data_IF_224245488817
#
_entry.id   IF_224245488817
#
_cell.length_a   1.000
_cell.length_b   1.000
_cell.length_c   1.000
_cell.angle_alpha   90.00
_cell.angle_beta   90.00
_cell.angle_gamma   90.00
#
_symmetry.space_group_name_H-M   'P 1'
#
loop_
_entity.id
_entity.type
_entity.pdbx_description
1 polymer ?
#
# COMPACT_ATOMS: atom_id res chain seq x y z
N UNK A 1 117.07 104.10 -38.45
CA UNK A 1 116.27 103.39 -37.23
C UNK A 1 115.87 101.84 -37.67
N UNK A 2 114.91 102.30 -38.93
CA UNK A 2 113.97 101.16 -39.61
C UNK A 2 115.10 99.59 -40.51
N UNK A 3 116.36 99.94 -40.12
CA UNK A 3 117.05 98.47 -40.17
C UNK A 3 116.96 98.03 -39.40
N UNK A 4 117.29 97.86 -37.97
CA UNK A 4 117.53 97.28 -37.16
C UNK A 4 116.35 96.34 -36.94
N UNK A 5 115.12 97.19 -37.09
CA UNK A 5 114.12 96.23 -36.49
C UNK A 5 113.63 95.43 -37.70
N UNK A 6 113.57 95.89 -38.59
CA UNK A 6 113.40 94.74 -39.70
C UNK A 6 114.08 93.67 -39.71
N UNK A 7 115.95 93.67 -39.29
CA UNK A 7 116.52 92.62 -39.52
C UNK A 7 115.96 91.60 -37.95
N UNK A 8 115.25 92.47 -36.72
CA UNK A 8 114.90 91.62 -35.89
C UNK A 8 114.01 90.70 -36.15
N UNK A 9 112.79 91.40 -36.71
CA UNK A 9 111.63 90.58 -37.10
C UNK A 9 112.19 89.57 -38.08
N UNK A 10 112.59 90.24 -39.67
CA UNK A 10 113.25 88.59 -40.24
C UNK A 10 113.91 88.07 -38.97
N UNK A 11 114.38 88.11 -38.25
CA UNK A 11 115.19 86.46 -37.40
C UNK A 11 114.07 86.03 -36.79
N UNK A 12 113.08 86.66 -36.40
CA UNK A 12 112.22 85.88 -35.73
C UNK A 12 111.39 85.23 -35.84
N UNK A 13 110.77 85.69 -37.57
CA UNK A 13 110.09 84.99 -38.81
C UNK A 13 110.71 84.12 -38.61
N UNK A 14 112.35 83.94 -39.14
CA UNK A 14 113.05 82.59 -39.52
C UNK A 14 113.29 82.08 -38.51
N UNK A 15 113.24 82.18 -37.16
CA UNK A 15 113.07 81.50 -36.61
C UNK A 15 111.95 80.19 -35.33
N UNK A 16 110.97 81.12 -35.81
CA UNK A 16 109.79 80.60 -36.32
C UNK A 16 109.12 79.82 -37.54
N UNK A 17 109.77 80.05 -38.33
CA UNK A 17 109.31 78.99 -39.93
C UNK A 17 110.66 77.99 -39.30
N UNK A 18 111.19 78.11 -38.67
CA UNK A 18 112.76 77.08 -38.43
C UNK A 18 112.03 76.13 -37.40
N UNK A 19 111.51 76.80 -36.68
CA UNK A 19 110.30 75.97 -35.17
C UNK A 19 109.33 75.37 -35.97
N UNK A 20 108.69 75.72 -36.91
CA UNK A 20 107.76 74.48 -37.66
C UNK A 20 108.18 74.01 -38.33
N UNK A 21 109.06 73.91 -39.41
CA UNK A 21 109.90 73.18 -40.23
C UNK A 21 110.46 72.57 -39.40
N UNK A 22 111.11 72.49 -38.37
CA UNK A 22 111.43 71.51 -37.69
C UNK A 22 110.80 70.04 -37.47
N UNK A 23 111.65 69.04 -37.58
CA UNK A 23 111.46 67.36 -37.62
C UNK A 23 110.76 67.06 -36.59
N UNK A 24 110.95 67.84 -35.32
CA UNK A 24 110.04 67.41 -33.91
C UNK A 24 109.15 67.95 -34.10
N UNK A 25 108.21 69.02 -34.16
CA UNK A 25 107.36 69.71 -34.31
C UNK A 25 106.15 68.53 -35.74
N UNK A 26 106.76 68.22 -36.38
CA UNK A 26 106.04 66.95 -37.68
C UNK A 26 106.15 65.29 -37.34
N UNK A 27 107.12 65.59 -36.30
CA UNK A 27 107.34 63.72 -35.66
C UNK A 27 106.27 64.09 -34.64
N UNK A 28 105.79 64.92 -33.96
CA UNK A 28 105.13 65.30 -32.81
C UNK A 28 103.70 65.23 -33.07
N UNK A 29 103.35 65.83 -34.59
CA UNK A 29 101.85 65.55 -34.97
C UNK A 29 102.16 64.30 -35.56
N UNK A 30 102.77 63.70 -36.12
CA UNK A 30 102.64 62.42 -36.96
C UNK A 30 102.38 61.05 -35.40
N UNK A 31 102.72 61.47 -34.49
CA UNK A 31 103.11 60.84 -33.23
C UNK A 31 101.02 61.16 -32.66
N UNK A 32 100.73 61.88 -32.72
CA UNK A 32 99.81 62.68 -32.73
C UNK A 32 98.46 62.30 -33.59
N UNK A 33 98.91 62.28 -34.92
CA UNK A 33 98.01 61.44 -36.16
C UNK A 33 98.30 59.79 -36.09
N UNK A 34 99.06 59.12 -35.10
CA UNK A 34 98.69 57.59 -35.35
C UNK A 34 98.16 57.40 -34.07
N UNK A 35 98.19 58.39 -33.04
CA UNK A 35 97.35 58.45 -31.99
C UNK A 35 95.73 58.16 -32.10
N UNK A 36 95.48 59.16 -32.61
CA UNK A 36 93.93 59.68 -32.83
C UNK A 36 94.07 58.25 -34.17
N UNK A 37 94.48 57.57 -34.68
CA UNK A 37 94.13 56.79 -36.00
C UNK A 37 94.28 55.29 -34.80
N UNK A 38 95.04 54.91 -33.60
CA UNK A 38 94.53 54.15 -32.59
C UNK A 38 93.54 54.23 -31.88
N UNK A 39 93.13 55.71 -31.62
CA UNK A 39 91.73 55.88 -31.10
C UNK A 39 90.71 55.88 -31.68
N UNK A 40 90.83 55.92 -33.03
CA UNK A 40 89.50 55.72 -34.24
C UNK A 40 89.73 54.67 -34.68
N UNK A 41 90.50 53.53 -34.52
CA UNK A 41 90.42 52.61 -34.77
C UNK A 41 89.45 51.50 -33.25
N UNK A 42 89.80 51.75 -32.98
CA UNK A 42 89.05 51.36 -31.04
C UNK A 42 87.96 51.79 -30.95
N UNK A 43 87.58 52.81 -31.16
CA UNK A 43 86.04 53.93 -31.10
C UNK A 43 85.51 53.10 -32.49
N UNK A 44 86.15 52.06 -33.88
CA UNK A 44 85.59 51.71 -34.67
C UNK A 44 85.13 50.13 -34.08
N UNK A 45 86.28 49.65 -33.54
CA UNK A 45 86.11 48.28 -32.95
C UNK A 45 84.83 48.09 -31.97
N UNK A 46 84.65 49.35 -30.81
CA UNK A 46 83.60 49.40 -29.85
C UNK A 46 82.17 49.43 -30.53
N UNK A 47 82.41 50.54 -31.42
CA UNK A 47 80.72 50.84 -32.35
C UNK A 47 80.61 49.35 -32.89
N UNK A 48 81.04 48.68 -33.64
CA UNK A 48 80.94 46.94 -34.05
C UNK A 48 80.43 46.41 -33.35
N UNK A 49 81.37 46.25 -31.77
CA UNK A 49 80.75 45.19 -31.13
C UNK A 49 79.61 45.68 -30.51
N UNK A 50 79.01 46.74 -30.40
CA UNK A 50 77.85 47.87 -29.90
C UNK A 50 76.53 47.66 -30.71
N UNK A 51 77.19 47.34 -32.33
CA UNK A 51 76.10 46.56 -32.96
C UNK A 51 75.82 45.29 -32.81
N UNK A 52 77.11 44.14 -32.67
CA UNK A 52 76.61 43.14 -32.29
C UNK A 52 75.63 42.58 -31.28
N UNK A 53 76.02 43.74 -30.09
CA UNK A 53 74.83 43.63 -29.24
C UNK A 53 73.59 43.99 -29.27
N UNK A 54 73.69 45.01 -29.89
CA UNK A 54 72.52 45.30 -30.64
C UNK A 54 71.75 44.42 -31.27
N UNK A 55 72.33 43.64 -32.13
CA UNK A 55 71.27 42.39 -32.88
C UNK A 55 71.43 41.32 -32.03
N UNK A 56 72.03 41.02 -30.86
CA UNK A 56 71.56 39.79 -29.74
C UNK A 56 70.73 40.19 -29.10
N UNK A 57 70.54 41.05 -28.69
CA UNK A 57 69.82 41.92 -27.77
C UNK A 57 68.33 42.15 -28.49
N UNK A 58 68.52 42.31 -29.73
CA UNK A 58 66.92 42.38 -30.42
C UNK A 58 66.26 40.83 -31.08
N UNK A 59 67.67 39.79 -31.56
CA UNK A 59 67.08 38.54 -31.36
C UNK A 59 66.17 38.30 -30.30
N UNK A 60 66.87 38.33 -28.92
CA UNK A 60 65.94 37.88 -27.74
C UNK A 60 65.01 38.42 -27.11
N UNK A 61 64.62 39.86 -27.86
CA UNK A 61 63.57 40.30 -27.84
C UNK A 61 62.40 39.74 -28.45
N UNK A 62 62.95 39.48 -29.42
CA UNK A 62 61.78 38.44 -30.71
C UNK A 62 61.56 36.72 -29.76
N UNK A 63 62.94 36.41 -29.65
CA UNK A 63 62.44 35.11 -28.92
C UNK A 63 61.82 35.75 -27.41
N UNK A 64 61.64 36.72 -26.59
CA UNK A 64 60.81 36.79 -25.47
C UNK A 64 59.58 37.28 -26.14
N UNK A 65 59.39 37.64 -26.88
CA UNK A 65 57.58 38.35 -27.57
C UNK A 65 56.84 36.41 -27.74
N UNK A 66 57.96 35.92 -28.99
CA UNK A 66 57.35 34.94 -29.26
C UNK A 66 57.08 33.83 -28.23
N UNK A 67 57.82 33.39 -26.99
CA UNK A 67 57.79 32.77 -26.02
C UNK A 67 56.28 33.64 -24.91
N UNK A 68 56.45 34.81 -24.78
CA UNK A 68 55.52 35.21 -24.30
C UNK A 68 54.02 34.88 -24.81
N UNK A 69 53.94 34.93 -26.49
CA UNK A 69 52.90 34.46 -27.55
C UNK A 69 52.43 33.38 -26.98
N UNK A 70 53.38 32.33 -26.85
CA UNK A 70 53.36 30.86 -26.42
C UNK A 70 52.53 30.23 -25.43
N UNK A 71 52.97 31.27 -23.79
CA UNK A 71 52.22 31.36 -22.85
C UNK A 71 51.33 31.58 -22.84
N UNK A 72 50.98 32.79 -23.42
CA UNK A 72 49.45 33.02 -23.32
C UNK A 72 48.67 32.14 -24.26
N UNK A 73 48.87 31.53 -24.90
CA UNK A 73 48.43 30.93 -25.71
C UNK A 73 48.26 29.46 -24.93
N UNK A 74 49.10 29.35 -23.98
CA UNK A 74 49.08 27.81 -23.11
C UNK A 74 47.96 28.26 -21.86
N UNK A 75 48.51 29.12 -21.66
CA UNK A 75 46.89 29.84 -20.44
C UNK A 75 45.74 29.85 -20.69
N UNK A 76 45.87 30.35 -21.68
CA UNK A 76 43.93 30.12 -22.67
C UNK A 76 43.41 28.42 -22.64
N UNK A 77 44.30 27.78 -22.96
CA UNK A 77 44.25 26.43 -22.84
C UNK A 77 44.00 26.00 -21.60
N UNK A 78 44.92 26.68 -20.59
CA UNK A 78 44.63 26.13 -19.13
C UNK A 78 43.16 26.14 -18.64
N UNK A 79 42.85 27.61 -18.93
CA UNK A 79 41.80 28.19 -18.55
C UNK A 79 40.46 27.63 -19.54
N UNK A 80 40.39 27.17 -20.30
CA UNK A 80 39.41 26.40 -21.10
C UNK A 80 39.28 25.00 -20.55
N UNK A 81 40.50 23.98 -20.53
CA UNK A 81 40.61 23.00 -19.34
C UNK A 81 40.09 22.99 -18.20
N UNK A 82 39.94 24.01 -17.28
CA UNK A 82 39.81 24.48 -15.59
C UNK A 82 37.69 24.59 -16.26
N UNK A 83 37.58 25.04 -16.89
CA UNK A 83 36.37 25.44 -17.04
C UNK A 83 35.45 23.65 -17.70
N UNK A 84 36.06 23.21 -18.26
CA UNK A 84 35.93 21.57 -18.33
C UNK A 84 35.53 20.83 -17.28
N UNK A 85 36.02 20.83 -16.55
CA UNK A 85 36.59 20.78 -15.10
C UNK A 85 35.16 20.12 -14.06
N UNK A 86 34.80 21.89 -14.17
CA UNK A 86 33.80 22.57 -13.79
C UNK A 86 32.16 21.55 -14.21
N UNK A 87 32.54 21.73 -15.53
CA UNK A 87 30.69 21.17 -16.13
C UNK A 87 30.51 19.29 -15.82
N UNK A 88 32.35 18.90 -15.81
CA UNK A 88 32.15 17.47 -15.99
C UNK A 88 32.03 17.30 -14.45
N UNK A 89 32.31 17.99 -13.49
CA UNK A 89 31.90 17.75 -11.90
C UNK A 89 30.27 18.04 -11.87
N UNK A 90 29.84 19.22 -12.59
CA UNK A 90 28.39 19.14 -12.43
C UNK A 90 27.72 18.46 -13.12
N UNK A 91 27.90 17.57 -14.36
CA UNK A 91 27.52 15.76 -14.84
C UNK A 91 27.75 15.01 -13.72
N UNK A 92 28.28 14.73 -13.19
CA UNK A 92 28.85 13.46 -11.91
C UNK A 92 28.20 13.27 -11.12
N UNK A 93 27.61 15.22 -10.44
CA UNK A 93 26.29 15.13 -9.45
C UNK A 93 25.58 14.93 -10.37
N UNK A 94 24.87 15.52 -11.24
CA UNK A 94 23.55 15.28 -12.13
C UNK A 94 23.61 13.66 -12.61
N UNK A 95 24.52 13.17 -12.32
CA UNK A 95 24.30 11.51 -12.75
C UNK A 95 24.00 10.96 -11.43
N UNK A 96 24.75 10.92 -10.48
CA UNK A 96 24.40 10.66 -9.37
C UNK A 96 22.82 11.11 -8.38
N UNK A 97 22.10 12.58 -8.85
CA UNK A 97 21.06 12.68 -8.73
C UNK A 97 20.13 12.07 -9.28
N UNK A 98 20.42 11.49 -10.70
CA UNK A 98 19.36 10.92 -11.22
C UNK A 98 19.40 9.24 -10.83
N UNK A 99 21.02 8.53 -10.67
CA UNK A 99 20.97 7.30 -10.00
C UNK A 99 20.25 7.26 -8.76
N UNK A 100 20.42 8.37 -7.93
CA UNK A 100 19.43 7.94 -6.69
C UNK A 100 18.08 7.91 -6.87
N UNK A 101 17.56 8.70 -7.59
CA UNK A 101 15.97 8.79 -8.14
C UNK A 101 15.80 7.65 -9.09
N UNK A 102 16.25 7.16 -9.95
CA UNK A 102 16.04 5.77 -10.01
C UNK A 102 16.15 4.55 -8.55
N UNK A 103 16.59 4.65 -8.09
CA UNK A 103 17.16 3.58 -6.92
C UNK A 103 15.96 3.88 -6.14
N UNK A 104 15.19 5.19 -5.78
CA UNK A 104 13.92 5.53 -5.48
C UNK A 104 12.63 4.46 -6.06
N UNK A 105 12.69 4.97 -7.28
CA UNK A 105 11.78 4.19 -7.93
C UNK A 105 11.83 2.60 -8.25
N UNK A 106 13.22 1.96 -8.36
CA UNK A 106 13.46 0.71 -8.06
C UNK A 106 12.54 0.31 -7.06
N UNK A 107 12.96 0.74 -5.75
CA UNK A 107 12.74 0.57 -4.64
C UNK A 107 11.48 0.11 -4.32
N UNK A 108 10.98 1.73 -5.04
CA UNK A 108 9.45 1.43 -4.72
C UNK A 108 8.50 0.36 -5.60
N UNK A 109 8.90 0.31 -6.90
CA UNK A 109 8.91 -0.92 -7.64
C UNK A 109 9.06 -2.47 -6.97
N UNK A 110 9.92 -3.07 -6.56
CA UNK A 110 10.42 -3.52 -5.53
C UNK A 110 9.55 -3.93 -4.22
N UNK A 111 9.21 -2.74 -3.55
CA UNK A 111 7.91 -2.62 -2.70
C UNK A 111 6.68 -3.21 -3.06
N UNK A 112 6.44 -2.45 -4.32
CA UNK A 112 4.53 -2.94 -5.04
C UNK A 112 4.87 -4.34 -5.61
N UNK A 113 6.55 -5.05 -6.04
CA UNK A 113 6.38 -6.35 -6.26
C UNK A 113 5.81 -7.52 -5.49
N UNK A 114 6.35 -7.32 -3.67
CA UNK A 114 6.43 -7.76 -2.59
C UNK A 114 5.32 -8.15 -1.95
N UNK A 115 4.41 -6.84 -1.97
CA UNK A 115 2.66 -6.40 -2.01
C UNK A 115 2.02 -7.33 -2.58
N UNK A 116 2.57 -7.47 -4.36
CA UNK A 116 1.64 -8.07 -5.50
C UNK A 116 1.88 -9.51 -5.00
N UNK A 117 3.23 -10.03 -4.88
CA UNK A 117 3.50 -11.28 -4.20
C UNK A 117 2.57 -12.28 -2.87
N UNK A 118 2.88 -11.10 -2.08
CA UNK A 118 1.63 -11.86 -0.90
C UNK A 118 0.39 -11.58 -1.11
N UNK A 119 -0.58 -11.03 -2.41
CA UNK A 119 -2.17 -10.62 -2.67
C UNK A 119 -2.06 -11.83 -3.40
N UNK A 120 -1.08 -12.80 -4.54
CA UNK A 120 -1.26 -14.02 -5.02
C UNK A 120 -1.13 -15.05 -3.97
N UNK A 121 -0.31 -14.89 -2.93
CA UNK A 121 -0.03 -15.67 -2.11
C UNK A 121 -0.99 -16.05 -1.48
N UNK A 122 -2.40 -15.22 -0.87
CA UNK A 122 -3.42 -14.65 -0.15
C UNK A 122 -4.22 -15.23 -1.54
N UNK A 123 -4.58 -15.11 -2.75
CA UNK A 123 -5.66 -15.39 -3.43
C UNK A 123 -5.17 -16.68 -3.59
N UNK A 124 -4.00 -17.64 -3.63
CA UNK A 124 -4.09 -18.75 -3.68
C UNK A 124 -4.09 -19.33 -2.46
N UNK A 125 -3.96 -19.40 -1.23
CA UNK A 125 -4.91 -19.91 -0.11
C UNK A 125 -6.04 -19.71 0.22
N UNK A 126 -7.06 -18.97 -0.81
CA UNK A 126 -8.17 -18.62 -0.54
C UNK A 126 -8.88 -19.63 -2.20
N UNK A 127 -8.29 -19.59 -2.77
CA UNK A 127 -8.57 -21.05 -3.62
C UNK A 127 -8.23 -21.99 -3.31
N UNK A 128 -7.42 -22.55 -2.51
CA UNK A 128 -7.36 -24.09 -2.35
C UNK A 128 -8.46 -23.71 -1.07
N UNK A 129 -8.93 -23.08 0.15
CA UNK A 129 -9.83 -23.13 1.34
C UNK A 129 -11.16 -23.19 0.29
N UNK A 130 -11.15 -22.94 -0.42
CA UNK A 130 -12.38 -22.73 -1.88
C UNK A 130 -12.67 -24.30 -2.09
N UNK A 131 -11.72 -24.75 -2.36
CA UNK A 131 -11.41 -26.26 -3.23
C UNK A 131 -11.79 -27.03 -2.08
N UNK A 132 -11.28 -26.74 -1.21
CA UNK A 132 -11.68 -28.13 0.44
C UNK A 132 -13.06 -27.62 0.73
N UNK A 133 -13.78 -26.23 0.68
CA UNK A 133 -15.15 -26.26 1.07
C UNK A 133 -15.91 -26.87 0.04
N UNK A 134 -15.57 -27.07 -1.11
CA UNK A 134 -16.42 -27.23 -2.01
C UNK A 134 -16.50 -28.94 -2.21
N UNK A 135 -15.51 -29.32 -1.89
CA UNK A 135 -15.23 -30.89 -1.00
C UNK A 135 -15.90 -30.98 -0.61
N UNK A 136 -16.05 -30.82 0.63
CA UNK A 136 -17.02 -30.64 2.00
C UNK A 136 -18.72 -30.78 2.01
N UNK A 137 -18.60 -29.65 1.18
CA UNK A 137 -20.08 -29.20 0.56
C UNK A 137 -20.73 -30.49 -0.35
N UNK A 138 -19.83 -30.84 -1.92
CA UNK A 138 -20.15 -32.10 -2.40
C UNK A 138 -20.66 -33.41 -1.53
N UNK A 139 -19.49 -33.66 -0.57
CA UNK A 139 -19.73 -34.97 0.62
C UNK A 139 -21.14 -34.95 1.36
N UNK A 140 -21.24 -33.37 1.30
CA UNK A 140 -22.77 -33.54 2.70
C UNK A 140 -24.14 -33.50 1.44
N UNK A 141 -23.76 -33.08 0.68
CA UNK A 141 -24.89 -32.85 -0.54
C UNK A 141 -25.06 -34.23 -0.82
N UNK A 142 -24.28 -35.34 -1.27
CA UNK A 142 -24.41 -36.46 -1.29
C UNK A 142 -24.78 -37.24 -0.15
N UNK A 143 -24.44 -37.08 1.20
CA UNK A 143 -24.90 -37.81 2.46
C UNK A 143 -26.42 -37.62 2.69
N UNK A 144 -26.78 -36.25 2.18
CA UNK A 144 -28.33 -35.84 2.32
C UNK A 144 -29.08 -36.54 1.23
N UNK A 145 -28.84 -36.72 -0.33
CA UNK A 145 -29.24 -37.39 -1.14
C UNK A 145 -29.42 -38.88 -0.53
N UNK A 146 -27.96 -39.73 0.10
CA UNK A 146 -28.51 -40.97 0.36
C UNK A 146 -29.41 -41.14 1.60
N UNK A 147 -29.69 -39.89 2.48
CA UNK A 147 -30.77 -40.00 4.11
C UNK A 147 -31.86 -39.88 3.26
N UNK A 148 -31.81 -39.10 1.99
CA UNK A 148 -33.88 -39.11 2.08
C UNK A 148 -34.02 -40.30 0.79
N UNK A 149 -32.92 -40.89 0.39
CA UNK A 149 -33.50 -42.49 -0.52
C UNK A 149 -33.14 -43.64 1.01
N UNK A 150 -32.66 -43.41 1.75
CA UNK A 150 -32.94 -44.30 2.99
C UNK A 150 -34.57 -43.67 3.76
N UNK A 151 -34.55 -42.52 3.88
CA UNK A 151 -36.11 -42.10 4.27
C UNK A 151 -37.47 -42.99 3.32
N UNK A 152 -36.96 -42.66 2.26
CA UNK A 152 -37.94 -43.00 1.55
C UNK A 152 -38.50 -44.84 1.59
N UNK A 153 -37.23 -45.47 1.41
CA UNK A 153 -36.94 -46.67 1.77
C UNK A 153 -37.98 -47.08 2.97
N UNK A 154 -37.50 -46.82 3.74
CA UNK A 154 -38.40 -46.97 5.18
C UNK A 154 -39.90 -46.85 5.12
N UNK A 155 -39.96 -45.56 4.55
CA UNK A 155 -41.37 -45.01 4.23
C UNK A 155 -42.36 -46.27 3.62
N UNK A 156 -41.77 -46.66 2.45
CA UNK A 156 -42.18 -47.69 1.69
C UNK A 156 -42.36 -49.07 2.38
N UNK A 157 -41.60 -49.32 3.51
CA UNK A 157 -41.37 -50.64 3.99
C UNK A 157 -42.50 -50.60 4.83
N UNK A 158 -42.60 -48.80 5.60
CA UNK A 158 -43.58 -48.69 6.88
C UNK A 158 -45.50 -49.12 5.68
N UNK A 159 -45.12 -48.22 4.87
CA UNK A 159 -46.44 -48.30 4.37
C UNK A 159 -47.06 -49.74 3.96
N UNK A 160 -46.15 -50.40 3.11
CA UNK A 160 -46.22 -51.84 2.78
C UNK A 160 -46.47 -52.70 4.45
N UNK A 161 -45.89 -52.76 5.13
CA UNK A 161 -46.47 -53.50 6.51
C UNK A 161 -47.58 -53.10 7.10
N UNK A 162 -47.85 -51.53 6.75
CA UNK A 162 -49.33 -51.35 7.13
C UNK A 162 -50.32 -51.62 6.40
N UNK A 163 -50.14 -52.06 4.89
CA UNK A 163 -50.82 -52.59 4.21
C UNK A 163 -51.57 -54.04 4.73
N UNK A 164 -50.09 -54.52 4.82
CA UNK A 164 -50.07 -56.54 5.18
C UNK A 164 -51.20 -56.39 6.38
N UNK A 165 -50.55 -55.19 7.39
CA UNK A 165 -51.51 -55.33 8.57
C UNK A 165 -52.85 -55.25 8.37
N UNK A 166 -53.38 -54.33 7.50
CA UNK A 166 -54.82 -54.22 7.30
C UNK A 166 -55.43 -55.04 6.77
N UNK A 167 -54.86 -55.69 5.80
CA UNK A 167 -55.44 -57.28 5.26
C UNK A 167 -55.53 -57.88 6.37
N UNK A 168 -54.95 -58.92 6.70
CA UNK A 168 -54.32 -59.55 8.14
C UNK A 168 -55.91 -58.98 9.14
N UNK A 169 -55.92 -57.93 9.48
CA UNK A 169 -57.25 -57.14 10.08
C UNK A 169 -58.68 -57.44 9.67
N UNK A 170 -58.58 -57.39 8.15
CA UNK A 170 -59.88 -58.06 7.86
C UNK A 170 -60.26 -59.06 7.62
N UNK A 171 -58.89 -60.25 7.26
CA UNK A 171 -59.36 -61.55 7.59
C UNK A 171 -59.58 -61.98 8.85
N UNK A 172 -59.19 -61.38 9.95
CA UNK A 172 -59.34 -61.87 11.28
C UNK A 172 -60.78 -61.34 11.38
N UNK A 173 -61.39 -60.12 10.91
CA UNK A 173 -62.81 -60.00 11.19
C UNK A 173 -63.28 -61.02 10.47
N UNK A 174 -63.27 -61.14 9.28
CA UNK A 174 -64.14 -62.49 8.14
C UNK A 174 -64.37 -63.74 9.28
N UNK A 175 -62.97 -64.15 9.69
CA UNK A 175 -63.31 -65.04 10.77
C UNK A 175 -63.51 -64.92 12.25
N UNK A 176 -63.68 -63.85 12.40
CA UNK A 176 -64.60 -63.64 13.90
C UNK A 176 -65.64 -63.96 13.80
N UNK A 177 -66.60 -63.26 12.41
CA UNK A 177 -67.89 -63.15 12.35
C UNK A 177 -68.35 -64.61 11.91
N UNK A 178 -67.70 -65.23 10.89
CA UNK A 178 -67.75 -66.70 10.76
C UNK A 178 -67.44 -67.14 11.98
N UNK A 179 -66.57 -67.28 13.48
CA UNK A 179 -66.44 -68.00 14.44
C UNK A 179 -68.34 -67.85 15.25
N UNK A 180 -67.98 -66.68 15.49
CA UNK A 180 -69.57 -65.86 15.95
C UNK A 180 -70.72 -66.36 15.20
N UNK A 181 -71.38 -66.61 14.09
CA UNK A 181 -72.15 -67.42 13.41
C UNK A 181 -72.21 -68.98 14.13
N UNK A 182 -70.67 -69.46 13.85
CA UNK A 182 -70.81 -71.14 14.37
C UNK A 182 -71.08 -71.03 15.68
N UNK A 183 -70.93 -70.13 16.32
CA UNK A 183 -70.89 -70.09 18.18
C UNK A 183 -72.37 -70.03 18.40
N UNK A 184 -72.82 -69.39 17.35
CA UNK A 184 -74.66 -69.32 17.68
C UNK A 184 -75.30 -70.50 17.26
N UNK A 185 -74.78 -71.04 16.04
CA UNK A 185 -75.30 -72.42 16.02
C UNK A 185 -75.30 -73.55 16.96
N UNK A 186 -73.80 -73.73 17.27
CA UNK A 186 -73.26 -74.89 18.61
C UNK A 186 -74.41 -74.19 19.57
N UNK A 187 -74.23 -72.93 20.17
CA UNK A 187 -75.53 -72.71 21.31
C UNK A 187 -76.86 -73.02 21.06
N UNK A 188 -77.31 -72.93 19.80
CA UNK A 188 -79.04 -73.59 19.82
C UNK A 188 -78.90 -75.13 19.86
N UNK A 189 -77.67 -75.65 19.19
CA UNK A 189 -77.75 -76.61 19.34
C UNK A 189 -77.74 -77.39 20.95
N UNK A 190 -76.56 -76.84 21.77
CA UNK A 190 -76.53 -76.61 23.10
C UNK A 190 -78.07 -77.24 23.42
N UNK A 191 -78.82 -75.57 23.09
CA UNK A 191 -79.97 -75.28 23.47
C UNK A 191 -81.14 -76.61 23.87
N UNK A 192 -81.22 -77.45 22.41
CA UNK A 192 -81.46 -78.23 21.86
C UNK A 192 -81.44 -79.85 22.69
N UNK A 193 -80.12 -79.92 22.96
CA UNK A 193 -79.09 -80.73 24.01
C UNK A 193 -79.64 -80.93 25.36
N UNK A 194 -79.95 -79.47 26.07
CA UNK A 194 -80.53 -79.14 27.20
C UNK A 194 -81.76 -79.94 27.43
N UNK A 195 -82.85 -79.07 27.00
CA UNK A 195 -84.29 -79.60 26.57
C UNK A 195 -84.46 -81.23 26.22
N UNK A 196 -83.63 -81.99 25.55
CA UNK A 196 -83.21 -83.40 25.70
C UNK A 196 -82.74 -84.19 27.40
N UNK A 197 -81.70 -83.07 27.73
CA UNK A 197 -81.51 -83.67 29.10
C UNK A 197 -81.89 -83.66 30.30
N UNK A 198 -82.85 -82.52 30.00
CA UNK A 198 -83.94 -82.09 30.94
C UNK A 198 -85.42 -82.88 30.94
N UNK A 199 -85.59 -83.27 29.61
CA UNK A 199 -86.65 -84.41 29.98
C UNK A 199 -86.69 -85.86 29.81
N UNK A 200 -84.84 -85.51 30.04
CA UNK A 200 -84.60 -87.34 30.40
C UNK A 200 -84.38 -87.06 31.85
N UNK A 201 -84.04 -86.19 32.26
CA UNK A 201 -83.79 -85.50 33.72
C UNK A 201 -85.38 -85.85 34.76
N UNK A 202 -86.21 -84.76 33.76
CA UNK A 202 -87.79 -84.83 34.77
C UNK A 202 -88.04 -86.71 34.63
N UNK A 203 -87.43 -87.36 33.60
CA UNK A 203 -87.79 -88.72 33.63
C UNK A 203 -87.23 -89.76 34.52
N UNK A 204 -85.97 -89.44 34.86
CA UNK A 204 -85.40 -89.28 36.06
C UNK A 204 -85.89 -89.28 37.82
N UNK A 205 -85.74 -87.78 37.72
CA UNK A 205 -86.49 -87.71 38.48
C UNK A 205 -87.94 -87.64 39.05
N UNK A 206 -88.84 -87.67 38.08
CA UNK A 206 -89.84 -88.66 38.00
C UNK A 206 -89.90 -90.20 38.79
N UNK A 207 -88.67 -91.32 38.30
CA UNK A 207 -88.39 -92.57 38.82
C UNK A 207 -87.12 -91.75 40.14
N UNK A 208 -86.93 -91.39 40.42
CA UNK A 208 -86.52 -90.71 41.70
C UNK A 208 -87.44 -90.49 42.82
N UNK A 209 -88.53 -89.62 42.32
CA UNK A 209 -89.18 -89.19 43.03
C UNK A 209 -90.29 -90.68 43.64
N UNK A 210 -90.26 -92.26 42.65
CA UNK A 210 -90.78 -93.27 43.43
C UNK A 210 -89.79 -93.71 44.03
N UNK A 211 -88.57 -93.31 44.41
CA UNK A 211 -87.56 -93.90 45.33
C UNK A 211 -87.07 -93.36 45.99
N UNK A 212 -87.27 -92.80 47.06
CA UNK A 212 -86.54 -92.18 48.46
C UNK A 212 -87.57 -90.58 48.50
N UNK A 213 -88.14 -90.21 49.74
CA UNK A 213 -88.29 -90.29 50.86
C UNK A 213 -86.84 -90.76 52.07
N UNK A 214 -85.88 -89.49 51.63
CA UNK A 214 -85.65 -89.55 53.23
C UNK A 214 -84.09 -88.82 53.74
N UNK A 215 -83.74 -87.79 54.09
CA UNK A 215 -83.20 -86.96 55.02
C UNK A 215 -81.94 -86.02 54.51
N UNK A 216 -81.93 -84.86 54.36
CA UNK A 216 -81.83 -83.81 55.15
C UNK A 216 -80.19 -84.31 56.18
N UNK A 217 -79.47 -83.46 56.34
CA UNK A 217 -79.18 -81.64 56.39
C UNK A 217 -77.62 -81.11 56.71
N UNK A 218 -77.92 -79.97 56.48
CA UNK A 218 -76.86 -79.17 57.65
C UNK A 218 -74.95 -79.35 57.72
N UNK A 219 -74.42 -77.94 57.07
CA UNK A 219 -74.43 -77.07 58.13
C UNK A 219 -73.24 -77.27 58.81
N UNK A 220 -72.69 -76.73 59.23
CA UNK A 220 -71.85 -75.32 59.35
C UNK A 220 -70.54 -74.95 59.70
N UNK A 221 -70.00 -73.69 59.44
CA UNK A 221 -69.18 -72.53 60.38
C UNK A 221 -67.82 -73.35 61.22
N UNK A 222 -66.52 -72.95 60.57
CA UNK A 222 -65.95 -71.94 61.12
C UNK A 222 -65.17 -71.58 62.45
N UNK A 223 -63.89 -71.92 62.48
CA UNK A 223 -63.14 -71.22 63.45
C UNK A 223 -61.93 -70.57 63.01
N UNK A 224 -61.62 -69.39 63.70
CA UNK A 224 -59.78 -68.90 64.13
C UNK A 224 -59.36 -67.75 63.58
N UNK A 225 -59.70 -66.37 63.82
CA UNK A 225 -59.20 -65.23 63.33
C UNK A 225 -57.63 -64.68 63.99
N UNK A 226 -56.96 -65.65 64.15
CA UNK A 226 -55.21 -65.03 64.51
C UNK A 226 -54.44 -66.22 63.19
N UNK A 227 -55.18 -66.65 62.32
CA UNK A 227 -54.39 -67.08 60.83
C UNK A 227 -54.23 -66.41 60.23
N UNK A 228 -55.62 -65.09 60.25
CA UNK A 228 -55.95 -64.02 59.22
C UNK A 228 -55.08 -63.29 58.90
N UNK A 229 -53.97 -62.29 59.68
CA UNK A 229 -53.20 -61.30 59.69
C UNK A 229 -51.53 -61.88 58.86
N UNK A 230 -51.50 -63.35 59.36
CA UNK A 230 -50.18 -64.03 58.53
C UNK A 230 -50.85 -64.34 56.93
N UNK A 231 -51.85 -65.09 57.12
CA UNK A 231 -52.84 -65.87 55.88
C UNK A 231 -52.60 -63.88 55.10
N UNK A 232 -53.11 -62.89 55.48
CA UNK A 232 -53.54 -61.59 54.35
C UNK A 232 -52.03 -61.18 53.75
N UNK A 233 -51.03 -61.36 54.68
CA UNK A 233 -49.97 -61.00 54.33
C UNK A 233 -49.08 -62.19 52.95
N UNK A 234 -48.91 -62.88 53.48
CA UNK A 234 -49.27 -64.63 52.57
C UNK A 234 -50.01 -64.36 51.06
N UNK A 235 -51.57 -63.83 51.32
CA UNK A 235 -52.19 -63.70 50.24
C UNK A 235 -52.09 -62.38 49.49
N UNK A 236 -51.76 -61.79 50.06
CA UNK A 236 -51.12 -60.83 49.11
C UNK A 236 -49.90 -60.74 48.41
N UNK A 237 -48.78 -61.23 49.20
CA UNK A 237 -47.96 -61.57 48.48
C UNK A 237 -48.67 -62.84 47.20
N UNK A 238 -48.97 -63.74 47.67
CA UNK A 238 -49.29 -64.97 46.71
C UNK A 238 -49.77 -64.21 45.83
N UNK A 239 -50.98 -62.69 46.01
CA UNK A 239 -52.21 -62.21 45.13
C UNK A 239 -50.80 -61.25 44.10
N UNK A 240 -50.00 -61.18 44.87
CA UNK A 240 -49.17 -60.22 44.28
C UNK A 240 -48.10 -60.98 43.26
N UNK A 241 -47.38 -62.13 43.55
CA UNK A 241 -46.97 -62.97 42.93
C UNK A 241 -48.04 -63.34 41.30
N UNK A 242 -49.28 -63.99 41.96
CA UNK A 242 -50.11 -64.86 41.14
C UNK A 242 -50.47 -63.53 39.98
N UNK A 243 -50.42 -62.01 40.07
CA UNK A 243 -50.79 -61.10 39.40
C UNK A 243 -49.19 -60.54 38.05
N UNK A 244 -48.07 -61.29 39.30
CA UNK A 244 -47.10 -60.89 38.46
C UNK A 244 -47.05 -62.28 37.28
N UNK A 245 -47.17 -63.73 38.04
CA UNK A 245 -47.33 -64.82 37.19
C UNK A 245 -48.28 -64.50 36.03
N UNK A 246 -49.51 -63.95 35.87
CA UNK A 246 -50.71 -64.04 35.36
C UNK A 246 -49.80 -62.70 33.80
N UNK A 247 -49.28 -61.89 34.37
CA UNK A 247 -48.38 -60.37 33.75
C UNK A 247 -47.45 -61.13 32.75
N UNK A 248 -46.88 -61.88 33.47
CA UNK A 248 -45.55 -62.76 33.01
C UNK A 248 -46.06 -63.95 31.66
N UNK A 249 -46.91 -64.55 32.13
CA UNK A 249 -47.59 -65.49 31.34
C UNK A 249 -46.57 -66.93 31.72
N UNK A 250 -45.61 -67.19 32.45
CA UNK A 250 -44.45 -67.53 32.75
C UNK A 250 -44.97 -68.64 34.47
N UNK A 251 -44.78 -70.01 34.64
CA UNK A 251 -45.47 -70.62 35.42
C UNK A 251 -44.07 -70.62 36.71
N UNK A 252 -42.78 -70.62 35.88
CA UNK A 252 -41.48 -70.84 36.53
C UNK A 252 -41.50 -69.59 37.41
N UNK A 253 -41.23 -69.54 38.81
CA UNK A 253 -40.62 -68.35 39.73
C UNK A 253 -39.45 -67.74 39.34
N UNK A 254 -38.19 -69.40 39.60
CA UNK A 254 -36.88 -68.40 38.87
C UNK A 254 -36.75 -68.20 38.01
N UNK A 255 -37.57 -68.20 36.60
CA UNK A 255 -37.34 -67.97 35.25
C UNK A 255 -37.91 -66.36 35.25
N UNK A 256 -38.80 -65.64 35.96
CA UNK A 256 -39.04 -64.58 36.24
C UNK A 256 -38.06 -63.71 37.05
N UNK A 257 -37.76 -64.14 38.21
CA UNK A 257 -36.56 -63.95 38.80
C UNK A 257 -35.11 -63.58 38.14
N UNK A 258 -34.57 -64.52 37.37
CA UNK A 258 -33.55 -64.53 36.08
C UNK A 258 -34.06 -63.26 34.95
N UNK A 259 -35.19 -63.41 34.86
CA UNK A 259 -35.41 -61.99 33.33
C UNK A 259 -35.59 -60.59 34.27
N UNK A 260 -36.37 -60.65 35.73
CA UNK A 260 -35.55 -59.45 36.78
C UNK A 260 -34.82 -59.02 36.89
N UNK A 261 -33.86 -59.92 37.27
CA UNK A 261 -31.62 -59.51 37.30
C UNK A 261 -31.31 -59.04 36.28
N UNK A 262 -32.13 -59.94 35.18
CA UNK A 262 -31.07 -59.37 33.51
C UNK A 262 -32.08 -58.07 33.25
N UNK A 263 -32.85 -57.76 33.54
CA UNK A 263 -33.58 -56.13 33.24
C UNK A 263 -33.20 -55.58 34.62
N UNK A 264 -32.62 -55.80 35.64
CA UNK A 264 -32.04 -54.76 36.87
C UNK A 264 -30.54 -54.46 36.69
N UNK A 265 -30.01 -55.45 35.53
CA UNK A 265 -28.85 -55.27 34.75
C UNK A 265 -28.64 -54.60 33.83
N UNK A 266 -29.73 -54.44 32.92
CA UNK A 266 -29.68 -54.13 31.59
C UNK A 266 -30.10 -51.91 31.95
N UNK A 267 -31.04 -51.98 33.36
CA UNK A 267 -31.22 -50.82 33.46
C UNK A 267 -30.30 -49.92 34.53
N UNK A 268 -29.42 -50.90 35.22
CA UNK A 268 -28.12 -50.24 35.56
C UNK A 268 -27.23 -49.80 34.55
N UNK A 269 -27.42 -50.67 33.52
CA UNK A 269 -26.40 -50.10 32.67
C UNK A 269 -26.97 -48.94 31.65
N UNK A 270 -27.94 -48.31 31.75
CA UNK A 270 -28.68 -48.12 30.82
C UNK A 270 -28.82 -46.44 31.73
N UNK A 271 -29.08 -46.64 33.13
CA UNK A 271 -28.70 -45.72 34.08
C UNK A 271 -26.84 -44.99 34.58
N UNK A 272 -26.32 -46.09 33.82
CA UNK A 272 -25.15 -45.39 33.96
C UNK A 272 -24.99 -44.65 32.59
N UNK A 273 -24.94 -44.90 31.54
CA UNK A 273 -25.15 -44.56 30.19
C UNK A 273 -25.56 -43.25 30.31
N UNK A 274 -26.96 -43.13 31.07
CA UNK A 274 -27.87 -41.53 30.96
C UNK A 274 -27.08 -40.58 32.42
N UNK A 275 -26.18 -41.69 32.95
CA UNK A 275 -25.18 -40.27 33.80
C UNK A 275 -23.58 -40.20 33.09
N UNK A 276 -23.63 -41.05 32.40
CA UNK A 276 -22.37 -40.61 31.43
C UNK A 276 -22.65 -39.61 30.25
N UNK A 277 -24.06 -39.43 29.58
CA UNK A 277 -24.98 -38.63 28.63
C UNK A 277 -24.80 -37.05 29.34
N UNK A 278 -25.13 -37.70 30.90
CA UNK A 278 -25.48 -36.02 31.31
C UNK A 278 -23.91 -35.52 31.93
N UNK A 279 -23.22 -36.37 32.14
CA UNK A 279 -22.03 -35.90 32.17
C UNK A 279 -21.35 -34.95 30.80
N UNK A 280 -21.25 -35.71 29.96
CA UNK A 280 -21.05 -35.05 28.54
C UNK A 280 -22.00 -33.89 28.07
N UNK A 281 -23.02 -33.65 28.23
CA UNK A 281 -24.11 -32.58 28.66
C UNK A 281 -23.27 -31.41 29.66
N UNK A 282 -22.99 -31.57 30.18
CA UNK A 282 -22.30 -30.84 30.84
C UNK A 282 -21.08 -30.09 30.62
N UNK A 283 -20.20 -30.30 30.15
CA UNK A 283 -19.12 -30.66 29.53
C UNK A 283 -19.57 -30.00 28.08
N UNK A 284 -20.47 -30.00 27.29
CA UNK A 284 -20.46 -29.65 26.24
C UNK A 284 -21.31 -27.97 26.84
N UNK A 285 -22.18 -27.98 27.89
CA UNK A 285 -22.52 -26.35 27.99
C UNK A 285 -21.48 -25.99 28.47
N UNK A 286 -20.55 -26.28 28.91
CA UNK A 286 -19.04 -25.62 29.91
C UNK A 286 -18.10 -25.25 28.18
N UNK A 287 -18.09 -25.49 27.53
CA UNK A 287 -17.18 -25.63 26.40
C UNK A 287 -18.21 -24.15 25.44
N UNK A 288 -19.40 -24.52 25.35
CA UNK A 288 -20.07 -23.58 24.46
C UNK A 288 -20.46 -22.24 25.20
N UNK A 289 -20.33 -22.00 26.94
CA UNK A 289 -19.93 -21.10 27.73
C UNK A 289 -19.10 -20.55 27.80
N UNK A 290 -17.74 -21.17 27.69
CA UNK A 290 -16.15 -20.93 27.21
C UNK A 290 -16.21 -19.94 25.35
N UNK A 291 -16.66 -20.75 24.45
CA UNK A 291 -16.55 -20.21 23.24
C UNK A 291 -18.03 -18.98 23.64
N UNK A 292 -18.80 -18.85 24.17
CA UNK A 292 -19.44 -17.42 23.88
C UNK A 292 -18.85 -16.22 24.64
N UNK A 293 -18.35 -16.73 25.99
CA UNK A 293 -17.60 -15.73 26.31
C UNK A 293 -16.33 -15.38 25.85
N UNK A 294 -15.35 -15.94 24.53
CA UNK A 294 -14.62 -15.67 23.94
C UNK A 294 -15.15 -14.86 22.65
N UNK A 295 -16.59 -15.01 22.06
CA UNK A 295 -16.73 -14.78 21.01
C UNK A 295 -17.40 -12.80 21.53
N UNK A 296 -17.90 -12.97 22.89
CA UNK A 296 -18.19 -12.02 23.34
C UNK A 296 -16.80 -10.64 23.19
N UNK A 297 -16.05 -11.16 24.18
CA UNK A 297 -14.41 -10.37 24.44
C UNK A 297 -14.03 -10.22 22.42
N UNK A 298 -13.99 -10.90 21.60
CA UNK A 298 -14.18 -10.64 20.11
C UNK A 298 -15.13 -9.29 20.29
N UNK A 299 -15.93 -9.59 19.81
CA UNK A 299 -17.18 -8.71 19.62
C UNK A 299 -16.70 -7.04 20.22
N UNK A 300 -16.20 -7.51 21.32
CA UNK A 300 -16.53 -5.82 22.28
C UNK A 300 -14.69 -5.64 21.79
N UNK A 301 -13.81 -5.97 21.03
CA UNK A 301 -12.50 -5.58 20.69
C UNK A 301 -12.85 -5.02 19.43
N UNK A 302 -13.35 -5.95 18.53
CA UNK A 302 -13.97 -5.39 16.90
C UNK A 302 -14.69 -4.01 16.87
N UNK A 303 -15.88 -3.90 18.24
CA UNK A 303 -16.24 -2.65 17.93
C UNK A 303 -15.33 -1.76 18.89
N UNK A 304 -14.70 -1.73 19.30
CA UNK A 304 -13.50 -0.53 20.17
C UNK A 304 -12.47 -0.31 18.69
N UNK A 305 -12.21 -1.31 18.27
CA UNK A 305 -11.45 -1.07 16.62
C UNK A 305 -12.19 -0.01 15.75
N UNK A 306 -13.29 -0.43 15.39
CA UNK A 306 -14.23 0.18 14.96
C UNK A 306 -14.43 1.38 14.73
N UNK A 307 -14.56 2.05 16.49
CA UNK A 307 -14.66 3.41 16.33
C UNK A 307 -13.13 3.89 16.27
N UNK A 308 -12.20 3.50 16.34
CA UNK A 308 -10.93 4.53 16.64
C UNK A 308 -10.86 4.22 14.99
N UNK A 309 -11.33 3.33 14.00
CA UNK A 309 -11.01 4.03 13.07
C UNK A 309 -11.57 4.83 12.28
N UNK A 310 -12.98 4.54 12.73
CA UNK A 310 -13.93 5.65 12.09
C UNK A 310 -13.56 7.47 12.97
N UNK A 311 -12.92 7.34 14.01
CA UNK A 311 -12.35 8.77 14.85
C UNK A 311 -11.10 9.11 13.68
N UNK A 312 -10.28 8.21 13.09
CA UNK A 312 -9.59 8.41 12.39
C UNK A 312 -9.13 8.79 11.18
N UNK A 313 -10.44 8.29 11.05
CA UNK A 313 -10.98 8.46 8.91
C UNK A 313 -11.82 9.70 9.08
N UNK A 314 -12.26 10.05 10.14
CA UNK A 314 -12.97 11.63 10.42
C UNK A 314 -12.01 12.92 10.49
N UNK A 315 -10.89 12.57 11.45
CA UNK A 315 -9.81 13.02 11.72
C UNK A 315 -9.24 13.27 10.29
N UNK A 316 -8.91 12.46 9.35
CA UNK A 316 -8.12 12.69 7.72
C UNK A 316 -9.23 13.37 6.68
N UNK A 317 -10.39 12.96 7.18
CA UNK A 317 -11.34 14.01 6.19
C UNK A 317 -11.02 15.18 6.51
N UNK A 318 -11.12 15.36 7.71
CA UNK A 318 -10.86 17.02 8.01
C UNK A 318 -9.46 17.47 7.76
N UNK A 319 -8.58 16.78 7.86
CA UNK A 319 -7.33 17.63 7.89
C UNK A 319 -7.37 17.65 6.03
N UNK A 320 -7.82 16.64 5.32
CA UNK A 320 -7.73 16.54 3.72
C UNK A 320 -9.03 18.17 3.56
N UNK A 321 -9.81 18.31 4.25
CA UNK A 321 -10.98 19.29 3.58
C UNK A 321 -9.77 20.46 4.17
N UNK A 322 -9.60 20.69 5.19
CA UNK A 322 -8.48 22.45 5.39
C UNK A 322 -7.25 22.52 4.44
N UNK A 323 -6.79 20.80 3.98
CA UNK A 323 -5.59 21.23 3.01
C UNK A 323 -6.26 21.63 1.61
N UNK A 324 -7.36 21.19 1.60
CA UNK A 324 -8.08 21.61 -0.17
C UNK A 324 -8.13 22.87 -0.13
N UNK A 325 -8.87 23.58 0.77
CA UNK A 325 -9.26 24.48 1.36
C UNK A 325 -8.23 25.86 1.25
N UNK A 326 -7.03 25.12 1.92
CA UNK A 326 -5.72 25.77 1.67
C UNK A 326 -4.96 26.17 0.63
N UNK A 327 -5.12 24.77 -0.42
CA UNK A 327 -4.93 25.04 -1.60
C UNK A 327 -5.44 25.90 -2.57
N UNK A 328 -7.02 25.80 -2.41
CA UNK A 328 -7.77 26.91 -3.16
C UNK A 328 -7.40 28.00 -3.12
N UNK A 329 -7.02 28.66 -1.83
CA UNK A 329 -7.27 29.94 -1.35
C UNK A 329 -5.87 30.30 -2.37
N UNK A 330 -4.79 28.90 -2.07
CA UNK A 330 -3.51 29.34 -3.20
C UNK A 330 -3.61 29.48 -4.27
N UNK A 331 -4.26 29.13 -4.87
CA UNK A 331 -4.69 29.35 -6.16
C UNK A 331 -5.40 30.47 -6.79
N UNK A 332 -6.71 30.67 -6.05
CA UNK A 332 -7.46 32.12 -6.03
C UNK A 332 -6.11 33.28 -6.30
N UNK A 333 -5.21 32.93 -5.19
CA UNK A 333 -4.12 34.03 -4.68
C UNK A 333 -3.42 33.84 -5.70
N UNK A 334 -3.03 32.94 -6.53
CA UNK A 334 -2.11 33.12 -7.55
C UNK A 334 -2.44 33.29 -9.18
N UNK A 335 -3.78 33.28 -9.37
CA UNK A 335 -4.86 34.05 -10.70
C UNK A 335 -4.92 35.36 -10.23
N UNK A 336 -4.99 35.45 -8.87
CA UNK A 336 -5.14 37.08 -8.82
C UNK A 336 -3.62 38.06 -8.99
N UNK A 337 -2.56 37.50 -8.85
CA UNK A 337 -1.71 37.72 -9.09
C UNK A 337 -1.32 37.56 -10.74
N UNK A 338 -1.55 36.87 -10.96
CA UNK A 338 -1.60 36.63 -12.98
C UNK A 338 -2.23 37.68 -13.33
N UNK A 339 -3.65 37.79 -13.05
CA UNK A 339 -4.28 39.08 -13.39
C UNK A 339 -3.79 40.48 -13.06
N UNK A 340 -2.99 41.05 -12.11
CA UNK A 340 -2.32 41.77 -11.85
C UNK A 340 -1.18 41.88 -12.72
N UNK A 341 -0.25 40.57 -12.88
CA UNK A 341 1.07 40.70 -13.99
C UNK A 341 0.56 41.17 -15.43
N UNK A 342 -0.88 40.52 -16.08
CA UNK A 342 -1.22 40.73 -17.21
C UNK A 342 -1.75 42.17 -17.60
N UNK A 343 -2.50 43.04 -16.49
CA UNK A 343 -2.70 44.32 -16.29
C UNK A 343 -1.37 45.03 -16.80
N UNK A 344 0.05 44.66 -15.53
CA UNK A 344 1.36 45.35 -15.87
C UNK A 344 1.81 45.11 -17.48
N UNK A 345 1.47 44.04 -18.14
CA UNK A 345 2.15 43.83 -19.00
C UNK A 345 1.19 44.19 -20.52
N UNK A 346 0.09 44.49 -20.21
CA UNK A 346 -0.56 45.74 -21.66
C UNK A 346 0.13 47.35 -21.27
N UNK A 347 0.39 48.05 -19.60
CA UNK A 347 0.66 48.97 -19.46
C UNK A 347 2.17 48.91 -20.39
N UNK A 348 2.83 48.24 -19.95
CA UNK A 348 4.43 48.15 -20.59
C UNK A 348 3.95 48.00 -22.27
N UNK A 349 3.01 47.41 -22.42
CA UNK A 349 3.10 47.29 -24.16
C UNK A 349 2.66 48.90 -24.44
N UNK A 350 2.07 49.37 -24.08
CA UNK A 350 1.24 50.87 -24.03
C UNK A 350 2.51 51.54 -24.54
N UNK A 351 3.17 51.93 -22.97
CA UNK A 351 4.46 52.85 -23.16
C UNK A 351 5.25 52.78 -23.82
N UNK A 352 5.47 50.86 -24.45
CA UNK A 352 6.75 50.75 -25.32
C UNK A 352 6.42 51.28 -26.86
N UNK A 353 4.61 50.96 -27.20
CA UNK A 353 4.08 51.60 -28.09
C UNK A 353 4.39 53.04 -28.63
N UNK A 354 4.05 53.77 -27.50
CA UNK A 354 4.42 55.30 -27.72
C UNK A 354 5.82 55.55 -27.39
N UNK A 355 6.49 55.34 -26.97
CA UNK A 355 8.35 55.46 -26.67
C UNK A 355 8.66 55.28 -27.93
N UNK A 356 8.24 54.07 -28.92
CA UNK A 356 8.58 53.87 -30.57
C UNK A 356 8.28 54.32 -30.91
N UNK A 357 7.08 55.62 -31.22
CA UNK A 357 6.30 56.35 -32.06
C UNK A 357 7.50 57.58 -32.01
N UNK A 358 8.16 57.98 -30.85
CA UNK A 358 8.51 59.27 -30.86
C UNK A 358 9.90 59.53 -31.23
N UNK A 359 10.81 58.39 -31.41
CA UNK A 359 12.02 57.54 -31.44
C UNK A 359 12.26 56.77 -33.18
N UNK A 360 12.95 57.53 -33.68
CA UNK A 360 14.08 57.73 -35.07
C UNK A 360 14.86 55.91 -35.37
N UNK A 361 14.97 55.66 -34.08
CA UNK A 361 16.04 54.18 -33.58
C UNK A 361 14.95 53.15 -33.18
N UNK A 362 15.07 52.19 -33.49
CA UNK A 362 14.06 50.95 -33.58
C UNK A 362 15.54 50.22 -32.67
N UNK A 363 14.66 49.80 -31.31
CA UNK A 363 15.62 49.28 -30.30
C UNK A 363 15.12 47.84 -31.09
N UNK A 364 16.00 47.09 -31.52
CA UNK A 364 16.04 45.61 -32.05
C UNK A 364 16.40 45.04 -30.87
N UNK A 365 15.16 44.48 -29.90
CA UNK A 365 15.04 43.25 -29.41
C UNK A 365 14.90 42.17 -30.35
N UNK A 366 15.70 40.67 -30.65
CA UNK A 366 15.62 39.93 -30.99
C UNK A 366 14.25 38.81 -30.62
N UNK A 367 12.88 39.43 -30.61
CA UNK A 367 11.66 38.61 -30.08
C UNK A 367 10.43 39.18 -30.84
N UNK A 368 10.11 38.78 -31.91
CA UNK A 368 9.28 39.43 -32.44
C UNK A 368 7.92 38.67 -31.87
N UNK A 369 7.83 38.44 -30.69
CA UNK A 369 6.90 37.52 -30.11
C UNK A 369 6.17 37.84 -28.79
N UNK A 370 6.32 39.40 -28.83
CA UNK A 370 5.52 39.76 -27.38
C UNK A 370 5.83 39.72 -25.93
N UNK A 371 5.30 40.55 -25.11
CA UNK A 371 5.67 40.28 -23.35
C UNK A 371 5.01 39.27 -23.24
N UNK A 372 6.08 38.41 -22.57
CA UNK A 372 5.61 36.79 -22.06
C UNK A 372 6.19 36.89 -20.20
N UNK A 373 5.99 36.00 -19.70
CA UNK A 373 6.44 36.29 -18.56
C UNK A 373 7.87 36.16 -18.20
N UNK A 374 8.74 35.54 -18.45
CA UNK A 374 10.35 35.41 -18.84
C UNK A 374 10.74 36.95 -18.84
N UNK A 375 10.13 37.37 -20.10
CA UNK A 375 10.61 38.56 -20.76
C UNK A 375 10.32 39.96 -19.72
N UNK A 376 9.39 39.73 -19.38
CA UNK A 376 8.55 41.29 -18.77
C UNK A 376 10.06 42.16 -18.00
N UNK A 377 10.67 41.26 -17.12
CA UNK A 377 12.15 42.06 -16.44
C UNK A 377 12.98 43.12 -17.47
N UNK A 378 13.57 41.83 -18.89
CA UNK A 378 14.48 42.72 -20.02
C UNK A 378 13.74 43.07 -20.65
N UNK A 379 12.28 43.39 -20.71
CA UNK A 379 10.97 44.89 -21.33
C UNK A 379 11.49 45.88 -20.81
N UNK A 380 11.40 45.77 -19.55
CA UNK A 380 11.53 46.48 -18.40
C UNK A 380 12.52 47.59 -18.09
N UNK A 381 13.87 46.93 -18.07
CA UNK A 381 15.16 47.37 -17.78
C UNK A 381 15.45 47.94 -19.36
N UNK A 382 14.92 47.57 -20.58
CA UNK A 382 15.07 48.58 -22.05
C UNK A 382 14.72 49.45 -21.96
N UNK A 383 12.80 49.65 -20.98
CA UNK A 383 12.22 50.50 -21.21
C UNK A 383 12.55 51.71 -20.15
N UNK A 384 13.22 51.28 -19.17
CA UNK A 384 14.45 52.34 -18.26
C UNK A 384 15.62 53.14 -19.12
N UNK A 385 16.46 52.13 -19.94
CA UNK A 385 17.28 52.17 -20.68
C UNK A 385 17.27 53.46 -21.50
N UNK A 386 16.38 53.50 -22.19
CA UNK A 386 15.19 53.98 -22.98
C UNK A 386 14.67 55.76 -22.81
N UNK A 387 14.12 55.27 -21.69
CA UNK A 387 13.79 56.74 -20.63
C UNK A 387 14.93 57.52 -20.65
N UNK A 388 16.17 56.57 -19.94
CA UNK A 388 17.35 57.88 -19.93
C UNK A 388 18.26 58.57 -20.94
N UNK A 389 17.73 57.72 -21.35
CA UNK A 389 18.59 58.14 -23.58
C UNK A 389 17.84 59.34 -23.63
N UNK A 390 16.25 59.09 -23.75
CA UNK A 390 15.56 60.40 -23.67
C UNK A 390 15.63 61.66 -23.36
N UNK A 391 16.10 61.39 -21.91
CA UNK A 391 16.20 62.29 -20.64
C UNK A 391 17.14 63.33 -21.06
N UNK A 392 18.75 62.67 -21.65
CA UNK A 392 19.61 62.82 -21.98
C UNK A 392 19.62 64.02 -22.98
N UNK A 393 18.89 62.74 -24.35
CA UNK A 393 19.10 63.82 -25.60
C UNK A 393 17.60 65.35 -25.20
N UNK A 394 17.39 65.29 -24.21
CA UNK A 394 16.21 66.39 -24.10
C UNK A 394 17.30 67.37 -23.56
N UNK A 395 17.99 66.75 -22.54
CA UNK A 395 18.87 67.62 -21.69
C UNK A 395 19.82 68.36 -22.72
N UNK A 396 20.28 67.84 -23.88
CA UNK A 396 20.91 67.92 -25.17
C UNK A 396 20.70 69.20 -26.09
N UNK A 397 19.32 68.89 -25.84
CA UNK A 397 18.52 69.60 -27.11
C UNK A 397 17.92 71.21 -26.28
N UNK A 398 18.21 71.42 -25.09
CA UNK A 398 17.35 72.38 -24.31
C UNK A 398 18.94 72.94 -23.86
N UNK A 399 20.27 72.60 -23.72
CA UNK A 399 21.52 72.91 -23.88
C UNK A 399 21.97 73.73 -25.01
N UNK A 400 21.73 73.13 -26.27
CA UNK A 400 21.89 73.58 -27.39
C UNK A 400 20.49 74.99 -27.89
N UNK A 401 19.72 74.81 -27.08
CA UNK A 401 18.77 76.07 -27.90
C UNK A 401 19.00 77.40 -26.95
N UNK A 402 19.73 76.78 -25.57
CA UNK A 402 20.41 78.24 -24.50
C UNK A 402 21.88 78.55 -25.16
N UNK A 403 22.69 77.99 -26.26
CA UNK A 403 24.09 78.05 -26.90
C UNK A 403 23.26 79.38 -28.23
N UNK A 404 22.35 78.59 -28.66
CA UNK A 404 21.74 79.54 -30.21
C UNK A 404 20.86 80.76 -29.35
N UNK A 405 20.69 80.79 -28.77
CA UNK A 405 19.88 82.05 -27.73
C UNK A 405 21.05 82.87 -27.51
N UNK A 406 21.73 82.44 -26.97
CA UNK A 406 23.61 83.42 -26.16
C UNK A 406 24.01 83.79 -27.81
N UNK A 407 24.20 82.39 -28.74
CA UNK A 407 24.87 83.47 -29.96
C UNK A 407 24.12 84.33 -30.84
N UNK A 408 22.55 84.24 -30.99
CA UNK A 408 21.99 84.86 -31.22
C UNK A 408 21.90 86.55 -30.47
N UNK A 409 22.51 86.17 -29.48
CA UNK A 409 22.26 88.02 -28.57
C UNK A 409 23.75 88.33 -28.87
N UNK A 410 24.74 87.85 -28.86
CA UNK A 410 26.43 88.18 -29.35
C UNK A 410 26.08 88.65 -30.67
N UNK A 411 25.37 88.10 -31.67
CA UNK A 411 25.32 88.72 -33.11
C UNK A 411 24.64 90.13 -33.58
N UNK A 412 23.94 90.41 -32.90
CA UNK A 412 23.24 91.77 -32.18
C UNK A 412 23.27 92.61 -31.25
N UNK A 413 25.07 92.64 -31.14
CA UNK A 413 25.62 94.06 -30.45
C UNK A 413 27.02 93.81 -31.17
#
# INVERSE_FOLDING_TARGET
ESIAELKKQKSELTLQLRLQESESFSNRANRNLEQFQKALNEVIRLENQLKEQTEQLNKYKIEISELDKKLRQKQKEVVKAQRSKGRVLKYQKNISFLENRLNGSLHKYNQLLVSNKALRDDITSLLLTQSSFRRKYSSIKRLLALGKKTLSEVVHSATVSYQTGESVKYKLNLVKERTQVDQKKLGEKIKELKILVEQDKQLKEFLEFKMKDRSGSSDSEEISKNEQILEQRLQTFHGTLARIQLASNCKDVNRICKAFSQGEETNLNLFEKVNEMSLEIEKLHEEVRAERQELEVITRQYKEQKRKDLAVKHDLENTTDKLRSEAQNIEDAADAKAEELEKVKDVLQRIYKFLDKISTQQISFTVDKGITDDNVLQYLEALERRIIDLIRCKKVADMKQMEFLSESRSQHA
#
